data_IF_314494608278
#
_entry.id   IF_314494608278
#
_cell.length_a   1.000
_cell.length_b   1.000
_cell.length_c   1.000
_cell.angle_alpha   90.00
_cell.angle_beta   90.00
_cell.angle_gamma   90.00
#
_symmetry.space_group_name_H-M   'P 1'
#
loop_
_entity.id
_entity.type
_entity.pdbx_description
1 polymer ?
#
# COMPACT_ATOMS: atom_id res chain seq x y z
N UNK A 1 -7.59 -2.73 15.38
CA UNK A 1 -8.95 -3.11 15.85
C UNK A 1 -9.91 -3.64 14.56
N UNK A 2 -10.15 -2.13 13.74
CA UNK A 2 -11.36 -2.34 12.76
C UNK A 2 -11.21 -3.29 11.88
N UNK A 3 -10.00 -3.43 11.27
CA UNK A 3 -9.64 -4.82 10.37
C UNK A 3 -9.95 -5.99 10.77
N UNK A 4 -9.52 -6.19 12.04
CA UNK A 4 -9.96 -7.66 12.74
C UNK A 4 -11.12 -7.71 13.09
N UNK A 5 -12.26 -7.12 13.25
CA UNK A 5 -13.59 -6.95 13.21
C UNK A 5 -14.13 -7.15 11.84
N UNK A 6 -13.26 -6.73 10.93
CA UNK A 6 -14.41 -6.86 9.38
C UNK A 6 -13.82 -8.15 9.36
N UNK A 7 -13.10 -8.60 9.69
CA UNK A 7 -12.17 -10.19 9.06
C UNK A 7 -13.00 -11.04 9.85
N UNK A 8 -13.34 -10.67 10.88
CA UNK A 8 -14.21 -11.90 11.94
C UNK A 8 -15.59 -12.27 10.98
N UNK A 9 -16.28 -10.90 11.09
CA UNK A 9 -17.22 -10.73 10.55
C UNK A 9 -17.27 -11.48 9.10
N UNK A 10 -16.56 -10.97 7.89
CA UNK A 10 -16.79 -11.95 6.73
C UNK A 10 -16.10 -13.29 6.67
N UNK A 11 -14.75 -13.95 7.22
CA UNK A 11 -14.17 -14.85 7.19
C UNK A 11 -14.05 -15.98 8.31
N UNK A 12 -14.72 -15.65 9.19
CA UNK A 12 -14.68 -16.46 10.73
C UNK A 12 -13.67 -15.74 11.43
N UNK A 13 -12.90 -16.93 11.87
CA UNK A 13 -11.29 -17.08 12.65
C UNK A 13 -10.27 -17.17 12.37
N UNK A 14 -9.10 -16.16 12.61
CA UNK A 14 -8.09 -15.68 11.62
C UNK A 14 -7.45 -16.93 12.03
N UNK A 15 -6.06 -17.77 10.97
CA UNK A 15 -5.49 -18.40 10.66
C UNK A 15 -4.32 -18.16 11.57
N UNK A 16 -3.54 -19.37 12.38
CA UNK A 16 -2.60 -19.35 12.94
C UNK A 16 -1.71 -17.93 13.05
N UNK A 17 -1.56 -17.67 13.88
CA UNK A 17 -0.58 -16.47 14.16
C UNK A 17 0.45 -16.81 14.53
N UNK A 18 1.29 -16.36 13.18
CA UNK A 18 2.85 -16.56 13.29
C UNK A 18 3.44 -16.25 14.29
N UNK A 19 4.68 -16.61 14.57
CA UNK A 19 5.24 -16.32 15.85
C UNK A 19 6.25 -14.99 15.73
N UNK A 20 6.00 -14.60 16.46
CA UNK A 20 6.08 -13.05 17.04
C UNK A 20 7.32 -12.23 16.02
N UNK A 21 8.49 -13.10 16.06
CA UNK A 21 10.18 -12.79 15.36
C UNK A 21 9.27 -13.00 13.86
N UNK A 22 8.53 -13.50 13.52
CA UNK A 22 8.39 -13.55 12.17
C UNK A 22 7.43 -12.35 11.42
N UNK A 23 6.17 -12.24 12.36
CA UNK A 23 5.59 -10.77 12.26
C UNK A 23 6.50 -9.26 12.50
N UNK A 24 7.74 -9.37 13.36
CA UNK A 24 8.66 -8.16 13.71
C UNK A 24 8.89 -8.34 12.04
N UNK A 25 9.86 -9.44 11.23
CA UNK A 25 10.31 -9.33 10.51
C UNK A 25 9.58 -9.05 9.19
N UNK A 26 8.19 -9.66 8.85
CA UNK A 26 7.49 -8.91 8.14
C UNK A 26 6.76 -7.36 7.96
N UNK A 27 7.14 -7.19 9.24
CA UNK A 27 6.89 -5.83 9.13
C UNK A 27 7.92 -4.91 9.00
N UNK A 28 8.92 -4.75 9.60
CA UNK A 28 10.14 -4.52 9.34
C UNK A 28 10.78 -4.27 7.65
N UNK A 29 10.22 -5.18 6.94
CA UNK A 29 10.64 -5.74 5.69
C UNK A 29 9.55 -4.73 4.58
N UNK A 30 8.26 -4.91 5.40
CA UNK A 30 7.28 -3.80 5.13
C UNK A 30 7.44 -2.47 4.96
N UNK A 31 7.45 -1.53 6.01
CA UNK A 31 8.25 -0.57 6.03
C UNK A 31 9.36 -0.42 5.24
N UNK A 32 10.30 -0.81 4.69
CA UNK A 32 11.38 -1.09 3.61
C UNK A 32 10.76 -0.75 2.46
N UNK A 33 9.61 -1.54 2.04
CA UNK A 33 9.13 -1.83 0.75
C UNK A 33 8.14 -0.17 0.84
N UNK A 34 7.34 0.12 1.70
CA UNK A 34 6.76 1.63 1.80
C UNK A 34 7.77 2.56 1.55
N UNK A 35 8.94 2.21 2.23
CA UNK A 35 10.02 3.71 1.98
C UNK A 35 10.48 3.18 0.48
N UNK A 36 10.91 1.78 -0.27
CA UNK A 36 11.72 2.32 -1.50
C UNK A 36 10.26 2.95 -2.45
N UNK A 37 8.92 2.15 -2.70
CA UNK A 37 7.84 3.21 -3.26
C UNK A 37 7.84 4.54 -2.96
N UNK A 38 8.29 5.15 -1.55
CA UNK A 38 7.97 6.63 -1.30
C UNK A 38 8.94 7.10 -2.15
N UNK A 39 10.27 6.47 -2.01
CA UNK A 39 11.98 6.69 -2.31
C UNK A 39 11.50 6.32 -4.16
N UNK A 40 11.00 5.91 -4.85
CA UNK A 40 10.08 5.78 -6.05
C UNK A 40 9.48 7.21 -7.07
N UNK A 41 8.89 7.26 -5.81
CA UNK A 41 7.63 8.63 -6.54
C UNK A 41 8.27 9.62 -6.74
N UNK A 42 9.05 10.03 -5.20
CA UNK A 42 9.96 11.46 -5.04
C UNK A 42 10.96 11.52 -6.43
N UNK A 43 11.87 10.06 -6.90
CA UNK A 43 12.35 10.38 -7.84
C UNK A 43 12.01 10.68 -9.19
N UNK A 44 10.54 9.75 -9.45
CA UNK A 44 9.75 9.99 -10.44
C UNK A 44 9.15 11.34 -10.56
N UNK A 45 9.21 12.04 -9.85
CA UNK A 45 8.67 13.16 -9.94
C UNK A 45 9.38 14.49 -10.23
N UNK A 46 10.83 14.34 -9.90
CA UNK A 46 11.63 14.54 -10.53
C UNK A 46 12.21 14.59 -12.04
N UNK A 47 11.92 13.77 -12.87
CA UNK A 47 12.07 13.64 -14.16
C UNK A 47 11.28 14.87 -14.67
N UNK A 48 12.19 15.62 -15.88
CA UNK A 48 11.18 16.91 -16.31
C UNK A 48 10.90 16.38 -17.61
N UNK A 49 10.06 15.43 -17.50
CA UNK A 49 8.63 15.09 -18.24
C UNK A 49 7.53 15.13 -17.64
N UNK A 50 7.03 16.41 -17.99
CA UNK A 50 5.37 16.64 -17.15
C UNK A 50 4.49 15.91 -17.09
N UNK A 51 3.35 15.51 -18.34
CA UNK A 51 2.71 14.79 -18.32
C UNK A 51 2.87 13.19 -17.61
N UNK A 52 3.90 12.80 -17.95
CA UNK A 52 4.40 11.34 -17.33
C UNK A 52 5.01 11.53 -15.99
N UNK A 53 5.53 12.12 -15.14
CA UNK A 53 6.08 12.01 -14.11
C UNK A 53 5.06 11.94 -13.36
N UNK A 54 3.48 13.15 -13.34
CA UNK A 54 3.02 13.04 -12.32
C UNK A 54 1.91 12.11 -12.29
N UNK A 55 1.69 11.36 -14.12
CA UNK A 55 1.12 10.10 -13.65
C UNK A 55 1.75 9.06 -13.22
N UNK A 56 3.34 8.88 -13.22
CA UNK A 56 3.82 7.80 -12.59
C UNK A 56 3.93 7.93 -11.19
N UNK A 57 3.77 8.85 -10.47
CA UNK A 57 3.70 9.67 -9.37
C UNK A 57 2.59 9.17 -8.59
N UNK A 58 1.76 9.51 -9.03
CA UNK A 58 0.46 9.49 -8.84
C UNK A 58 0.14 7.67 -8.95
N UNK A 59 0.36 7.01 -9.49
CA UNK A 59 0.68 5.56 -9.71
C UNK A 59 1.68 4.75 -8.53
N UNK A 60 2.25 5.85 -8.31
CA UNK A 60 3.06 5.27 -7.18
C UNK A 60 2.79 5.32 -5.81
N UNK A 61 2.05 6.59 -5.97
CA UNK A 61 1.23 7.20 -4.41
C UNK A 61 -0.39 6.22 -4.31
N UNK A 62 -1.20 6.06 -5.23
CA UNK A 62 -2.16 4.66 -5.26
C UNK A 62 -1.73 3.49 -4.58
N UNK A 63 -0.67 2.89 -5.71
CA UNK A 63 -0.59 1.75 -5.04
C UNK A 63 0.18 1.63 -3.50
N UNK A 64 0.50 2.92 -2.84
CA UNK A 64 1.44 2.93 -1.60
C UNK A 64 0.80 2.79 -0.89
N UNK A 65 -1.01 3.85 -0.92
CA UNK A 65 -2.02 3.62 -0.37
C UNK A 65 -2.53 2.36 -0.40
N UNK A 66 -2.81 1.90 -1.44
CA UNK A 66 -3.30 0.05 -1.04
C UNK A 66 -2.84 -0.54 -0.41
N UNK A 67 -1.25 -0.71 -0.96
CA UNK A 67 0.05 -1.34 -0.03
C UNK A 67 -0.64 -1.13 1.59
N UNK A 68 -0.60 -0.03 1.82
CA UNK A 68 -0.76 0.26 3.53
C UNK A 68 -2.34 -0.02 3.67
N UNK A 69 -3.68 0.11 3.10
CA UNK A 69 -4.60 -0.25 3.41
C UNK A 69 -4.75 -1.86 3.70
N UNK A 70 -5.01 -2.85 2.94
CA UNK A 70 -4.52 -3.90 2.23
C UNK A 70 -3.81 -5.29 3.54
N UNK A 71 -2.49 -4.30 3.66
CA UNK A 71 -1.46 -4.67 4.48
C UNK A 71 -2.33 -5.36 5.91
N UNK A 72 -3.62 -5.10 6.45
CA UNK A 72 -3.86 -5.35 7.74
C UNK A 72 -4.76 -6.34 7.10
N UNK A 73 -5.69 -6.44 6.54
CA UNK A 73 -6.62 -7.31 5.95
C UNK A 73 -5.27 -8.62 5.77
N UNK A 74 -4.25 -8.48 4.94
CA UNK A 74 -3.68 -9.71 4.37
C UNK A 74 -2.77 -10.50 5.53
N UNK A 75 -2.04 -8.91 6.42
CA UNK A 75 -1.92 -10.12 7.47
C UNK A 75 -2.81 -10.54 8.60
N UNK A 76 -4.18 -10.26 8.73
CA UNK A 76 -5.11 -11.34 9.62
C UNK A 76 -5.56 -12.24 8.51
N UNK A 77 -5.00 -12.48 6.85
CA UNK A 77 -5.57 -13.92 6.42
C UNK A 77 -4.10 -14.45 6.75
N UNK A 78 -2.87 -13.80 7.43
CA UNK A 78 -1.71 -14.92 7.22
C UNK A 78 -0.59 -14.92 6.01
N UNK A 79 -1.22 -13.97 4.84
CA UNK A 79 -0.57 -14.73 4.27
C UNK A 79 0.99 -13.50 4.02
N UNK A 80 2.18 -14.10 4.14
CA UNK A 80 3.72 -13.41 3.89
C UNK A 80 3.89 -12.57 2.54
N UNK A 81 4.76 -11.68 3.32
CA UNK A 81 4.82 -10.62 2.31
C UNK A 81 5.17 -10.59 1.12
N UNK A 82 5.80 -11.58 0.27
CA UNK A 82 6.50 -11.96 -0.56
C UNK A 82 5.12 -12.09 -1.73
N UNK A 83 3.87 -13.14 -0.90
CA UNK A 83 2.84 -13.29 -1.63
C UNK A 83 1.76 -12.23 -1.92
N UNK A 84 2.08 -11.02 -0.76
CA UNK A 84 1.00 -9.83 -1.20
C UNK A 84 1.87 -9.08 -1.72
N UNK A 85 2.70 -9.04 -2.18
CA UNK A 85 4.04 -8.21 -3.46
C UNK A 85 3.70 -8.58 -4.42
N UNK A 86 3.52 -10.43 -4.94
CA UNK A 86 3.27 -10.94 -6.00
C UNK A 86 1.44 -10.65 -6.42
N UNK A 87 1.06 -10.30 -5.59
CA UNK A 87 -0.39 -10.02 -5.44
C UNK A 87 -0.69 -8.69 -6.21
N UNK A 88 -0.15 -7.85 -5.57
CA UNK A 88 -0.23 -6.38 -6.37
C UNK A 88 0.33 -6.08 -7.97
N UNK A 89 1.99 -6.63 -8.04
CA UNK A 89 2.21 -7.08 -9.19
C UNK A 89 0.99 -7.41 -10.15
N UNK A 90 0.70 -8.78 -10.14
CA UNK A 90 -0.33 -9.17 -10.56
C UNK A 90 -2.14 -8.55 -10.98
N UNK A 91 -1.96 -7.59 -10.39
CA UNK A 91 -3.12 -7.20 -10.34
C UNK A 91 -3.17 -5.43 -10.13
N UNK A 92 -2.28 -5.00 -10.41
CA UNK A 92 -1.67 -3.52 -10.57
C UNK A 92 -3.17 -2.88 -10.68
N UNK A 93 -3.32 -2.62 -11.56
CA UNK A 93 -4.94 -2.05 -12.27
C UNK A 93 -6.03 -1.53 -11.20
N UNK A 94 -6.09 -2.70 -10.48
CA UNK A 94 -7.49 -2.94 -9.35
C UNK A 94 -6.61 -1.81 -8.04
N UNK A 95 -5.28 -1.80 -7.64
CA UNK A 95 -4.73 -1.12 -6.66
C UNK A 95 -4.70 -0.14 -6.60
N UNK A 96 -4.22 0.57 -8.27
CA UNK A 96 -4.44 1.32 -8.78
C UNK A 96 -5.66 2.33 -8.63
N UNK A 97 -6.88 1.49 -9.25
CA UNK A 97 -7.90 2.04 -8.75
C UNK A 97 -8.75 2.20 -7.49
N UNK A 98 -8.54 1.43 -6.79
CA UNK A 98 -8.74 1.51 -4.80
C UNK A 98 -7.87 2.86 -4.75
N UNK A 99 -6.46 3.11 -4.49
CA UNK A 99 -5.63 4.06 -4.32
C UNK A 99 -6.19 6.14 -4.92
N UNK A 100 -6.82 5.32 -6.19
CA UNK A 100 -6.89 7.04 -6.93
C UNK A 100 -7.82 7.90 -6.23
N UNK A 101 -9.05 7.61 -5.62
CA UNK A 101 -9.72 8.10 -4.74
C UNK A 101 -8.94 9.14 -3.61
N UNK A 102 -8.20 8.44 -3.27
CA UNK A 102 -7.56 8.88 -2.22
C UNK A 102 -6.26 9.80 -2.62
N UNK A 103 -5.64 9.68 -3.50
CA UNK A 103 -4.69 10.28 -4.18
C UNK A 103 -5.23 11.55 -4.82
N UNK A 104 -6.03 11.48 -5.02
CA UNK A 104 -6.57 12.71 -6.08
C UNK A 104 -6.90 13.91 -4.86
N UNK A 105 -8.00 13.05 -3.76
CA UNK A 105 -8.16 14.06 -2.44
C UNK A 105 -6.72 14.67 -1.69
N UNK A 106 -5.56 13.57 -1.99
CA UNK A 106 -4.84 14.76 -1.51
C UNK A 106 -3.53 15.61 -2.45
N UNK A 107 -3.69 15.53 -3.62
CA UNK A 107 -3.75 16.02 -4.54
C UNK A 107 -4.14 17.37 -4.98
N UNK A 108 -5.65 17.47 -4.31
CA UNK A 108 -6.62 18.71 -4.41
C UNK A 108 -6.47 20.01 -3.78
N UNK A 109 -5.83 19.60 -2.38
CA UNK A 109 -5.06 20.62 -1.52
C UNK A 109 -3.87 21.32 -2.06
N UNK A 110 -4.09 22.79 -2.45
CA UNK A 110 -2.86 23.48 -2.93
C UNK A 110 -3.05 23.75 -1.36
N UNK A 111 -1.60 23.81 -0.94
CA UNK A 111 -0.67 24.37 -0.02
C UNK A 111 -1.42 25.55 0.66
N UNK A 112 -2.53 25.96 1.95
CA UNK A 112 -2.98 27.50 1.88
C UNK A 112 -2.35 27.78 2.91
N UNK A 113 -1.11 27.32 3.18
CA UNK A 113 0.05 27.59 4.39
C UNK A 113 1.34 28.37 3.38
N UNK A 114 1.47 29.53 2.70
CA UNK A 114 2.32 30.40 2.74
C UNK A 114 2.58 30.86 3.60
#
# INVERSE_FOLDING_TARGET
DIANCAYKYKQGRPLQIPSVSKIIADVLVSILIQGLFLGQGLLVAKIPLPPLNELLELIHMCLLYALYAFEYKWFNMGWELHKRLTFIECNWPYFVGFGMPLAILTHLPNSYVV
#
